data_IF_010843782494
#
_entry.id   IF_010843782494
#
_cell.length_a   1.000
_cell.length_b   1.000
_cell.length_c   1.000
_cell.angle_alpha   90.00
_cell.angle_beta   90.00
_cell.angle_gamma   90.00
#
_symmetry.space_group_name_H-M   'P 1'
#
loop_
_entity.id
_entity.type
_entity.pdbx_description
1 polymer ?
#
# COMPACT_ATOMS: atom_id res chain seq x y z
N UNK A 1 -15.17 11.71 -8.25
CA UNK A 1 -15.79 10.53 -7.17
C UNK A 1 -14.42 10.08 -6.43
N UNK A 2 -14.19 9.49 -4.88
CA UNK A 2 -13.18 8.48 -4.52
C UNK A 2 -13.58 6.94 -4.49
N UNK A 3 -12.69 6.43 -4.88
CA UNK A 3 -12.40 5.25 -5.21
C UNK A 3 -11.54 4.64 -3.62
N UNK A 4 -12.24 3.95 -2.93
CA UNK A 4 -11.77 3.37 -1.62
C UNK A 4 -11.33 1.60 -1.88
N UNK A 5 -10.45 1.55 -1.71
CA UNK A 5 -9.68 0.09 -1.52
C UNK A 5 -9.39 -0.53 -0.40
N UNK A 6 -10.32 -0.90 0.53
CA UNK A 6 -10.36 -1.76 1.68
C UNK A 6 -11.13 -2.77 1.83
N UNK A 7 -10.36 -3.70 3.33
CA UNK A 7 -11.41 -4.85 3.64
C UNK A 7 -11.65 -3.94 5.19
N UNK A 8 -11.25 -3.39 5.86
CA UNK A 8 -11.27 -2.36 6.68
C UNK A 8 -12.82 -1.95 6.82
N UNK A 9 -13.87 -2.03 6.66
CA UNK A 9 -15.16 -1.25 7.34
C UNK A 9 -14.94 -0.35 8.16
N UNK A 10 -14.36 0.22 9.07
CA UNK A 10 -13.91 1.16 10.14
C UNK A 10 -13.45 2.06 8.89
N UNK A 11 -12.33 1.52 8.69
CA UNK A 11 -11.41 2.69 7.91
C UNK A 11 -12.06 3.17 6.90
N UNK A 12 -13.04 2.70 6.13
CA UNK A 12 -13.90 2.72 4.84
C UNK A 12 -15.28 3.67 5.60
N UNK A 13 -15.39 3.59 6.83
CA UNK A 13 -16.91 4.43 7.30
C UNK A 13 -16.00 5.82 7.84
N UNK A 14 -14.52 5.59 7.81
CA UNK A 14 -14.29 6.84 8.29
C UNK A 14 -13.72 8.00 7.60
N UNK A 15 -13.58 7.10 6.28
CA UNK A 15 -13.02 7.60 5.28
C UNK A 15 -14.44 8.29 4.17
N UNK A 16 -15.00 7.81 4.30
CA UNK A 16 -16.26 7.89 3.85
C UNK A 16 -16.99 9.70 4.47
N UNK A 17 -17.01 9.33 6.19
CA UNK A 17 -17.60 10.67 6.56
C UNK A 17 -16.96 11.59 6.09
N UNK A 18 -15.33 11.80 6.32
CA UNK A 18 -14.31 12.40 5.88
C UNK A 18 -14.29 13.49 4.26
N UNK A 19 -14.92 12.23 3.56
CA UNK A 19 -15.24 12.72 2.08
C UNK A 19 -16.95 13.08 1.72
N UNK A 20 -17.10 13.35 2.94
CA UNK A 20 -19.12 13.21 2.63
C UNK A 20 -19.52 13.94 1.46
N UNK A 21 -18.67 15.12 1.11
CA UNK A 21 -18.71 16.08 -0.31
C UNK A 21 -18.76 15.30 -1.37
N UNK A 22 -18.11 14.20 -1.45
CA UNK A 22 -18.10 13.41 -2.78
C UNK A 22 -18.81 11.94 -2.66
N UNK A 23 -19.01 11.71 -4.27
CA UNK A 23 -19.42 10.39 -4.57
C UNK A 23 -18.07 9.35 -3.89
N UNK A 24 -18.83 8.85 -2.95
CA UNK A 24 -17.37 7.29 -2.51
C UNK A 24 -17.69 5.89 -2.67
N UNK A 25 -17.08 5.41 -3.32
CA UNK A 25 -17.11 4.46 -3.60
C UNK A 25 -15.91 3.44 -2.96
N UNK A 26 -16.93 2.02 -2.62
CA UNK A 26 -16.10 1.14 -1.59
C UNK A 26 -15.45 -0.14 -2.43
N UNK A 27 -14.23 -0.77 -2.58
CA UNK A 27 -13.76 -1.29 -3.07
C UNK A 27 -13.58 -2.81 -2.27
N UNK A 28 -14.07 -3.84 -1.85
CA UNK A 28 -13.43 -5.05 -1.19
C UNK A 28 -12.51 -5.57 -1.80
N UNK A 29 -12.75 -5.88 -3.09
CA UNK A 29 -11.91 -6.91 -4.02
C UNK A 29 -11.91 -6.31 -5.48
N UNK A 30 -10.61 -6.50 -5.83
CA UNK A 30 -10.20 -6.01 -7.58
C UNK A 30 -11.07 -6.36 -8.66
N UNK A 31 -11.85 -7.57 -8.23
CA UNK A 31 -12.82 -7.88 -9.14
C UNK A 31 -13.86 -6.65 -9.20
N UNK A 32 -14.42 -5.91 -8.34
CA UNK A 32 -15.34 -4.97 -8.55
C UNK A 32 -14.74 -3.69 -8.84
N UNK A 33 -13.73 -3.35 -9.51
CA UNK A 33 -12.76 -2.77 -10.56
C UNK A 33 -13.20 -2.09 -11.43
N UNK A 34 -14.22 -1.46 -11.94
CA UNK A 34 -14.69 -1.48 -13.40
C UNK A 34 -14.05 -0.50 -13.56
N UNK A 35 -13.33 -0.40 -14.97
CA UNK A 35 -12.50 0.48 -15.25
C UNK A 35 -13.23 1.31 -16.27
N UNK A 36 -14.71 1.52 -16.50
CA UNK A 36 -14.74 2.22 -17.26
C UNK A 36 -16.29 2.88 -16.48
N UNK A 37 -16.51 2.55 -15.64
CA UNK A 37 -17.27 3.41 -14.23
C UNK A 37 -16.66 3.99 -13.03
N UNK A 38 -15.36 3.80 -13.00
CA UNK A 38 -14.11 4.02 -11.85
C UNK A 38 -13.17 4.93 -12.76
N UNK A 39 -12.85 5.72 -14.15
CA UNK A 39 -12.07 6.39 -14.64
C UNK A 39 -11.90 7.81 -13.88
N UNK A 40 -10.56 8.10 -13.73
CA UNK A 40 -10.52 9.95 -13.37
C UNK A 40 -10.62 9.67 -12.06
N UNK A 41 -10.69 8.63 -10.91
CA UNK A 41 -11.46 8.39 -9.55
C UNK A 41 -9.90 9.50 -8.65
N UNK A 42 -10.12 9.61 -7.99
CA UNK A 42 -9.25 9.49 -6.73
C UNK A 42 -9.53 8.39 -6.22
N UNK A 43 -7.99 7.54 -5.96
CA UNK A 43 -7.73 6.60 -5.57
C UNK A 43 -7.30 6.73 -3.95
N UNK A 44 -8.11 5.83 -3.12
CA UNK A 44 -7.57 5.83 -2.01
C UNK A 44 -7.42 4.04 -1.73
N UNK A 45 -6.07 3.59 -1.28
CA UNK A 45 -5.55 2.12 -0.78
C UNK A 45 -5.44 2.32 -0.23
N UNK A 46 -5.86 1.45 1.13
CA UNK A 46 -5.65 0.71 2.10
C UNK A 46 -4.71 -0.41 2.26
N UNK A 47 -3.45 -0.84 2.64
CA UNK A 47 -2.54 -1.66 2.50
C UNK A 47 -2.67 -2.68 4.22
N UNK A 48 -3.66 -2.32 4.67
CA UNK A 48 -3.78 -2.71 5.94
C UNK A 48 -4.41 -4.34 5.53
N UNK A 49 -4.49 -5.35 5.67
CA UNK A 49 -5.48 -6.47 5.29
C UNK A 49 -5.75 -6.92 3.42
N UNK A 50 -4.78 -6.10 2.81
CA UNK A 50 -4.36 -6.31 1.52
C UNK A 50 -3.51 -6.49 0.88
N UNK A 51 -3.37 -7.68 0.62
CA UNK A 51 -2.11 -7.51 -0.78
C UNK A 51 -2.21 -7.18 -2.01
N UNK A 52 -2.17 -5.82 -1.93
CA UNK A 52 -2.28 -4.79 -3.11
C UNK A 52 -1.39 -4.19 -4.39
N UNK A 53 0.09 -5.04 -4.11
CA UNK A 53 1.34 -4.92 -4.44
C UNK A 53 1.47 -5.65 -5.46
N UNK A 54 0.45 -6.79 -5.76
CA UNK A 54 0.61 -7.72 -6.98
C UNK A 54 0.34 -6.80 -8.49
N UNK A 55 0.67 -7.73 -9.78
CA UNK A 55 1.43 -6.75 -10.95
C UNK A 55 -0.29 -6.40 -11.29
N UNK A 56 -1.54 -7.37 -11.35
CA UNK A 56 -2.69 -7.59 -12.01
C UNK A 56 -3.45 -6.41 -11.66
N UNK A 57 -3.06 -6.18 -9.80
CA UNK A 57 -4.04 -4.96 -9.27
C UNK A 57 -3.49 -3.23 -9.68
N UNK A 58 -1.97 -3.26 -9.50
CA UNK A 58 -1.61 -1.75 -9.78
C UNK A 58 -1.84 -2.01 -11.67
N UNK A 59 -1.72 -2.91 -12.21
CA UNK A 59 -1.91 -2.56 -13.71
C UNK A 59 -3.63 -2.02 -14.11
N UNK A 60 -4.13 -2.90 -13.05
CA UNK A 60 -6.17 -2.42 -13.07
C UNK A 60 -5.61 -1.33 -12.83
N UNK A 61 -5.07 -0.74 -11.79
CA UNK A 61 -5.11 0.80 -10.88
C UNK A 61 -4.49 1.65 -12.53
N UNK A 62 -3.85 1.54 -12.93
CA UNK A 62 -2.92 2.13 -13.96
C UNK A 62 -4.12 2.39 -15.00
N UNK A 63 -4.95 1.53 -15.23
CA UNK A 63 -5.79 1.42 -15.85
C UNK A 63 -7.08 2.74 -15.80
N UNK A 64 -7.43 2.45 -14.51
CA UNK A 64 -8.43 3.60 -14.24
C UNK A 64 -7.77 5.41 -14.56
N UNK A 65 -6.69 5.72 -15.07
CA UNK A 65 -6.06 6.85 -14.90
C UNK A 65 -6.16 7.54 -14.11
N UNK A 66 -6.29 7.05 -12.37
CA UNK A 66 -6.68 7.77 -11.60
C UNK A 66 -6.13 9.20 -11.83
N UNK A 67 -6.51 10.59 -11.25
CA UNK A 67 -6.04 11.20 -10.80
C UNK A 67 -4.82 11.98 -10.33
N UNK A 68 -5.00 10.87 -8.80
CA UNK A 68 -3.92 10.74 -7.94
C UNK A 68 -4.07 9.44 -7.41
N UNK A 69 -3.27 8.81 -6.95
CA UNK A 69 -3.51 7.51 -5.92
C UNK A 69 -2.79 7.98 -4.08
N UNK A 70 -3.76 7.89 -3.54
CA UNK A 70 -3.08 7.68 -1.86
C UNK A 70 -3.51 6.01 -1.25
N UNK A 71 -1.90 5.89 -0.89
CA UNK A 71 -1.65 4.66 -0.09
C UNK A 71 -1.65 4.91 1.20
N UNK A 72 -2.12 4.55 2.06
CA UNK A 72 -1.70 4.17 3.50
C UNK A 72 -0.85 2.76 3.45
N UNK A 73 0.22 3.00 3.56
CA UNK A 73 1.23 2.37 4.07
C UNK A 73 2.59 2.81 4.99
N UNK A 74 2.89 2.47 6.01
CA UNK A 74 4.09 2.70 6.94
C UNK A 74 5.34 3.01 5.56
N UNK A 75 5.31 2.38 4.40
CA UNK A 75 6.41 2.03 3.71
C UNK A 75 6.22 2.51 2.54
N UNK A 76 6.72 3.46 1.87
CA UNK A 76 7.10 4.41 0.84
C UNK A 76 7.67 3.20 -0.50
N UNK A 77 6.94 2.64 -1.18
CA UNK A 77 6.99 1.61 -2.71
C UNK A 77 7.64 2.41 -3.65
N UNK A 78 9.06 2.40 -4.50
CA UNK A 78 9.68 2.80 -5.21
C UNK A 78 9.06 2.51 -6.25
N UNK A 79 8.65 3.56 -7.79
CA UNK A 79 8.16 2.93 -8.78
C UNK A 79 6.89 2.18 -8.29
N UNK A 80 6.04 2.22 -7.58
CA UNK A 80 4.85 1.49 -7.40
C UNK A 80 3.73 1.60 -8.68
N UNK A 81 3.38 2.77 -9.25
CA UNK A 81 2.71 2.58 -10.03
C UNK A 81 3.84 4.37 -11.34
N UNK A 82 4.13 3.13 -12.20
CA UNK A 82 4.93 4.03 -13.32
C UNK A 82 4.15 5.45 -14.12
N UNK A 83 2.99 6.03 -13.96
CA UNK A 83 2.75 6.99 -14.59
C UNK A 83 1.92 7.76 -13.84
N UNK A 84 1.48 7.66 -12.78
CA UNK A 84 0.52 7.49 -11.82
C UNK A 84 1.01 8.71 -10.58
N UNK A 85 0.49 9.64 -9.98
CA UNK A 85 0.81 10.45 -9.21
C UNK A 85 0.27 9.68 -8.04
N UNK A 86 1.60 9.33 -6.73
CA UNK A 86 1.22 8.16 -5.41
C UNK A 86 1.70 9.35 -4.22
N UNK A 87 1.14 9.22 -3.51
CA UNK A 87 1.67 9.70 -2.31
C UNK A 87 1.18 8.05 -1.51
N UNK A 88 2.12 7.73 -0.29
CA UNK A 88 2.20 7.52 0.46
C UNK A 88 2.22 7.77 1.95
N UNK A 89 0.97 7.55 2.68
CA UNK A 89 0.90 8.44 3.94
C UNK A 89 0.68 7.20 4.96
N UNK A 90 1.02 7.31 6.15
CA UNK A 90 0.75 6.83 7.07
C UNK A 90 -0.57 6.67 7.83
N UNK A 91 -1.25 5.62 8.41
CA UNK A 91 -2.62 5.40 9.40
C UNK A 91 -2.80 6.77 10.27
N UNK A 92 -1.21 6.60 10.69
CA UNK A 92 -1.18 8.02 11.97
C UNK A 92 -1.42 9.37 11.30
N UNK A 93 -1.93 9.74 9.81
CA UNK A 93 -1.86 10.79 9.21
C UNK A 93 -3.01 11.91 10.09
N UNK A 94 -3.19 12.74 10.44
CA UNK A 94 -4.39 13.39 10.77
C UNK A 94 -5.23 14.28 9.92
N UNK A 95 -6.15 14.16 10.66
CA UNK A 95 -7.86 13.99 9.86
C UNK A 95 -7.27 15.54 9.01
N UNK A 96 -6.68 16.69 9.69
CA UNK A 96 -6.28 18.00 8.58
C UNK A 96 -5.29 17.73 7.46
N UNK A 97 -4.42 16.94 8.32
CA UNK A 97 -3.50 17.03 7.29
C UNK A 97 -4.06 16.09 5.88
N UNK A 98 -4.39 14.90 5.75
CA UNK A 98 -5.52 14.21 5.06
C UNK A 98 -6.30 15.30 3.97
N UNK A 99 -6.96 16.27 4.78
CA UNK A 99 -8.06 16.73 4.07
C UNK A 99 -7.53 18.00 3.46
N UNK A 100 -6.43 18.54 4.03
CA UNK A 100 -5.22 19.08 3.21
C UNK A 100 -4.25 18.34 2.06
N UNK A 101 -4.13 17.18 1.89
CA UNK A 101 -3.64 16.76 1.29
C UNK A 101 -4.40 16.07 -0.28
N UNK A 102 -5.82 15.89 0.00
CA UNK A 102 -7.07 15.86 -1.12
C UNK A 102 -7.25 17.50 -1.58
N UNK A 103 -7.25 18.45 -0.46
CA UNK A 103 -7.50 19.31 -1.45
C UNK A 103 -6.35 20.27 -2.16
N UNK A 104 -5.36 19.46 -2.52
CA UNK A 104 -3.82 20.45 -2.75
C UNK A 104 -3.07 21.19 -2.12
N UNK A 105 -3.63 21.56 -0.49
CA UNK A 105 -3.21 22.50 0.18
C UNK A 105 -1.74 21.78 0.58
N UNK A 106 -0.44 21.42 0.41
CA UNK A 106 0.37 21.06 1.19
C UNK A 106 0.63 21.62 2.31
N UNK A 107 0.48 21.04 3.23
CA UNK A 107 1.51 21.21 4.41
C UNK A 107 2.26 20.11 4.56
N UNK A 108 3.13 19.76 4.81
CA UNK A 108 4.82 18.88 4.97
C UNK A 108 3.38 17.59 5.12
N UNK A 109 3.22 16.88 4.36
CA UNK A 109 2.52 15.74 4.73
C UNK A 109 3.84 14.50 5.21
N UNK A 110 3.56 13.70 6.16
CA UNK A 110 4.66 13.07 6.83
C UNK A 110 4.39 11.91 5.97
N UNK A 111 6.22 11.88 5.21
CA UNK A 111 6.24 10.84 4.26
C UNK A 111 6.65 9.73 4.84
N UNK A 112 6.63 8.96 4.84
CA UNK A 112 6.17 7.28 5.18
C UNK A 112 8.13 6.96 5.27
N UNK A 113 8.92 6.71 6.52
CA UNK A 113 10.11 6.91 6.65
C UNK A 113 11.04 5.72 6.02
N UNK A 114 10.54 4.85 5.70
CA UNK A 114 11.32 3.90 5.10
C UNK A 114 10.93 3.59 3.53
N UNK A 115 11.45 3.50 2.85
CA UNK A 115 11.48 3.08 1.36
C UNK A 115 11.95 2.01 0.95
N UNK A 116 10.87 1.00 0.41
CA UNK A 116 11.45 -0.12 -0.06
C UNK A 116 11.02 -0.25 -1.47
N UNK A 117 11.75 -1.34 -2.18
CA UNK A 117 10.91 -1.54 -3.59
C UNK A 117 10.16 -2.67 -3.49
N UNK A 118 9.53 -2.61 -4.70
CA UNK A 118 8.20 -3.72 -4.61
C UNK A 118 8.54 -5.09 -4.67
N UNK A 119 9.63 -5.56 -5.15
CA UNK A 119 10.09 -6.65 -4.18
C UNK A 119 10.43 -6.88 -3.31
N UNK A 120 10.84 -6.04 -2.53
CA UNK A 120 11.33 -6.12 -0.71
C UNK A 120 9.94 -6.16 -0.25
N UNK A 121 9.17 -4.89 -0.71
CA UNK A 121 7.92 -5.12 -0.17
C UNK A 121 7.08 -6.52 -0.39
N UNK A 122 6.90 -7.27 -1.22
CA UNK A 122 6.62 -8.88 -1.71
C UNK A 122 7.01 -9.57 -0.67
N UNK A 123 8.15 -9.80 -0.72
CA UNK A 123 9.29 -11.00 0.13
C UNK A 123 8.74 -10.25 1.60
N UNK A 124 8.39 -8.85 2.21
CA UNK A 124 8.44 -8.63 3.40
C UNK A 124 7.07 -9.28 4.13
N UNK A 125 6.35 -9.36 2.77
CA UNK A 125 4.73 -9.15 3.25
C UNK A 125 4.49 -11.08 3.50
N UNK A 126 5.67 -11.40 2.71
CA UNK A 126 5.59 -13.41 2.56
C UNK A 126 6.19 -13.91 3.96
N UNK A 127 7.41 -13.23 4.57
CA UNK A 127 7.69 -12.98 5.58
C UNK A 127 7.04 -13.15 6.98
N UNK A 128 6.73 -11.74 6.72
CA UNK A 128 5.00 -11.26 8.09
C UNK A 128 4.05 -12.27 8.10
N UNK A 129 3.54 -12.94 7.22
CA UNK A 129 2.36 -14.14 6.71
C UNK A 129 3.16 -15.55 7.16
N UNK A 130 4.83 -15.50 7.82
CA UNK A 130 4.93 -17.00 8.06
C UNK A 130 5.60 -18.15 6.86
N UNK A 131 5.31 -17.28 5.93
CA UNK A 131 5.58 -18.55 4.51
C UNK A 131 6.64 -19.31 4.54
N UNK A 132 6.98 -20.47 4.25
CA UNK A 132 8.23 -20.58 4.22
C UNK A 132 8.58 -20.03 3.12
N UNK A 133 10.12 -20.77 2.91
CA UNK A 133 11.32 -20.08 2.17
C UNK A 133 11.18 -20.73 0.78
N UNK A 134 10.77 -21.98 0.68
CA UNK A 134 10.24 -22.30 -0.46
C UNK A 134 8.56 -22.22 -1.04
N UNK A 135 7.99 -21.50 -0.29
CA UNK A 135 6.67 -21.07 -0.74
C UNK A 135 6.87 -19.71 -1.24
N UNK A 136 7.58 -19.03 -0.87
CA UNK A 136 8.21 -17.76 -0.99
C UNK A 136 8.71 -17.78 -2.89
N UNK A 137 10.01 -18.38 -2.77
CA UNK A 137 10.39 -18.76 -3.84
C UNK A 137 9.05 -19.13 -4.73
N UNK A 138 8.25 -20.13 -4.78
CA UNK A 138 7.32 -20.54 -5.97
C UNK A 138 6.48 -18.85 -6.33
N UNK A 139 6.19 -18.91 -5.37
CA UNK A 139 5.08 -17.79 -5.19
C UNK A 139 5.85 -16.11 -5.63
N UNK A 140 6.71 -16.02 -5.72
CA UNK A 140 7.36 -14.64 -6.16
C UNK A 140 8.05 -15.20 -6.89
N UNK A 141 8.43 -16.16 -7.87
CA UNK A 141 9.33 -16.86 -8.92
C UNK A 141 10.58 -15.85 -8.51
N UNK A 142 11.25 -16.37 -7.80
CA UNK A 142 12.68 -15.70 -7.12
C UNK A 142 13.79 -16.87 -7.17
N UNK A 143 14.98 -16.82 -7.26
CA UNK A 143 15.97 -17.42 -7.15
C UNK A 143 15.93 -17.37 -5.23
N UNK A 144 16.84 -18.66 -4.80
CA UNK A 144 16.95 -18.84 -3.37
C UNK A 144 17.98 -17.10 -3.11
N UNK A 145 18.94 -17.31 -3.86
CA UNK A 145 20.01 -16.33 -3.76
C UNK A 145 19.14 -14.67 -3.61
N UNK A 146 18.66 -14.69 -4.99
CA UNK A 146 17.66 -13.68 -4.64
C UNK A 146 16.53 -13.18 -3.27
N UNK A 147 16.34 -14.36 -2.96
CA UNK A 147 15.30 -13.97 -1.52
C UNK A 147 16.43 -13.45 -0.30
N UNK A 148 17.64 -14.25 -0.41
CA UNK A 148 18.62 -13.67 0.98
C UNK A 148 18.68 -12.22 0.73
N UNK A 149 19.58 -11.77 -0.43
CA UNK A 149 19.67 -10.20 -0.71
C UNK A 149 18.45 -10.03 -0.44
N UNK A 150 17.52 -9.75 -0.75
CA UNK A 150 15.99 -8.96 -0.53
C UNK A 150 15.97 -9.24 1.02
N UNK A 151 16.04 -10.01 1.67
CA UNK A 151 15.66 -10.44 2.94
C UNK A 151 16.73 -9.57 3.69
N UNK A 152 18.40 -9.53 3.59
CA UNK A 152 19.12 -8.69 3.99
C UNK A 152 19.03 -7.70 3.54
N UNK A 153 18.54 -6.89 2.67
CA UNK A 153 18.27 -5.39 1.93
C UNK A 153 17.65 -4.68 3.13
N UNK A 154 16.41 -5.52 3.19
CA UNK A 154 14.95 -5.39 4.29
C UNK A 154 15.54 -5.08 5.23
N UNK A 155 16.36 -6.37 5.93
CA UNK A 155 17.28 -6.13 7.54
C UNK A 155 17.67 -4.36 7.03
N UNK A 156 18.62 -4.20 6.36
CA UNK A 156 19.64 -3.17 6.70
C UNK A 156 18.33 -1.82 6.89
N UNK A 157 17.95 -1.49 5.76
CA UNK A 157 16.71 -0.85 5.61
C UNK A 157 15.88 -0.67 6.45
N UNK A 158 15.41 -1.57 7.46
CA UNK A 158 14.35 -1.83 8.79
C UNK A 158 15.20 -1.99 9.59
N UNK A 159 16.74 -1.31 9.63
CA UNK A 159 17.63 -1.59 10.72
C UNK A 159 17.31 -2.45 11.97
N UNK A 160 17.16 -3.67 11.93
CA UNK A 160 17.43 -5.11 12.45
C UNK A 160 18.57 -6.22 12.07
N UNK A 161 18.82 -6.35 13.46
CA UNK A 161 19.92 -7.38 13.24
C UNK A 161 19.34 -8.72 13.18
N UNK A 162 18.36 -9.25 13.37
CA UNK A 162 17.50 -10.35 12.70
C UNK A 162 15.91 -10.39 12.46
N UNK A 163 15.54 -11.25 11.44
CA UNK A 163 14.30 -11.09 10.90
C UNK A 163 13.44 -11.35 11.94
N UNK A 164 13.45 -12.40 12.63
CA UNK A 164 12.75 -12.60 13.85
C UNK A 164 11.91 -10.94 14.50
N UNK A 165 12.78 -10.23 14.31
CA UNK A 165 12.31 -8.38 14.67
C UNK A 165 11.26 -8.08 14.58
N UNK A 166 11.11 -8.46 13.28
CA UNK A 166 9.91 -7.77 12.50
C UNK A 166 8.76 -8.25 13.39
N UNK A 167 8.57 -9.05 13.94
CA UNK A 167 7.30 -9.83 14.80
C UNK A 167 6.83 -8.52 16.03
N UNK A 168 7.81 -7.87 16.41
CA UNK A 168 8.37 -6.66 17.59
C UNK A 168 8.02 -5.31 16.56
N UNK A 169 8.41 -4.91 15.17
CA UNK A 169 8.25 -4.01 15.13
C UNK A 169 6.45 -3.61 14.54
N UNK A 170 6.64 -2.26 15.22
CA UNK A 170 4.94 -1.92 15.08
C UNK A 170 4.54 -1.75 13.66
N UNK A 171 4.88 -1.95 12.50
CA UNK A 171 5.00 -2.02 11.13
C UNK A 171 4.59 -3.40 10.83
N UNK A 172 4.46 -4.42 11.38
CA UNK A 172 3.67 -5.45 10.89
C UNK A 172 2.79 -5.68 11.03
N UNK A 173 1.91 -5.07 11.37
CA UNK A 173 0.52 -5.23 11.58
C UNK A 173 -0.36 -4.66 10.69
N UNK A 174 0.54 -3.94 9.49
CA UNK A 174 0.44 -3.46 8.33
C UNK A 174 0.31 -4.62 7.14
N UNK A 175 1.06 -5.68 7.68
CA UNK A 175 1.48 -6.65 6.34
C UNK A 175 1.03 -7.82 6.59
N UNK A 176 0.14 -8.59 7.63
CA UNK A 176 -0.42 -9.08 8.31
C UNK A 176 -1.92 -9.55 7.70
#
# INVERSE_FOLDING_TARGET
>A
MFLIITRDTIFFTAMKNILSKGNVVHIQNEEEIDVMLHQNAFVIIDTLMNNVFHSNFLTQIERLKPVHVIIFSPFNIKRCLGKVPVTFVPRTITIIDFVALINGSYCSVPEAAVSLSRKQHQVLSCIANQMTTEDILEKLKISLKTFYCHKHNIMMILNLKRINELVRHQHIDYLV
#
